data_IF_810999524570
#
_entry.id   IF_810999524570
#
_cell.length_a   1.000
_cell.length_b   1.000
_cell.length_c   1.000
_cell.angle_alpha   90.00
_cell.angle_beta   90.00
_cell.angle_gamma   90.00
#
_symmetry.space_group_name_H-M   'P 1'
#
loop_
_entity.id
_entity.type
_entity.pdbx_description
1 polymer ?
#
# COMPACT_ATOMS: atom_id res chain seq x y z
N UNK A 1 25.18 -5.09 10.56
CA UNK A 1 24.88 -5.99 9.94
C UNK A 1 23.21 -6.50 9.64
N UNK A 2 22.93 -6.02 8.68
CA UNK A 2 21.19 -6.02 8.16
C UNK A 2 21.13 -7.47 7.80
N UNK A 3 20.06 -7.92 8.35
CA UNK A 3 19.54 -9.32 7.62
C UNK A 3 18.30 -8.60 6.71
N UNK A 4 18.27 -9.57 5.21
CA UNK A 4 17.99 -9.51 4.19
C UNK A 4 16.87 -10.12 4.36
N UNK A 5 15.64 -9.66 4.20
CA UNK A 5 14.08 -10.85 3.85
C UNK A 5 14.83 -11.91 2.86
N UNK A 6 15.13 -12.76 3.57
CA UNK A 6 15.20 -14.01 2.90
C UNK A 6 13.96 -14.79 1.79
N UNK A 7 14.01 -14.38 0.68
CA UNK A 7 13.08 -15.42 -0.02
C UNK A 7 13.88 -16.88 0.20
N UNK A 8 13.64 -17.55 0.58
CA UNK A 8 14.44 -18.79 0.14
C UNK A 8 14.16 -19.28 -1.15
N UNK A 9 14.99 -19.33 -2.15
CA UNK A 9 15.17 -19.90 -3.63
C UNK A 9 14.02 -19.14 -4.47
N UNK A 10 14.36 -17.99 -5.03
CA UNK A 10 13.52 -17.89 -6.06
C UNK A 10 14.71 -17.59 -7.29
N UNK A 11 14.85 -18.72 -8.23
CA UNK A 11 15.71 -18.26 -9.50
C UNK A 11 14.27 -18.08 -10.54
N UNK A 12 14.67 -17.45 -11.58
CA UNK A 12 13.59 -16.66 -12.37
C UNK A 12 12.77 -17.57 -13.08
N UNK A 13 11.22 -18.12 -12.32
CA UNK A 13 10.51 -19.41 -12.56
C UNK A 13 9.11 -19.65 -11.66
N UNK A 14 8.94 -18.68 -10.75
CA UNK A 14 8.02 -18.78 -9.63
C UNK A 14 7.39 -17.70 -9.07
N UNK A 15 6.17 -16.72 -10.49
CA UNK A 15 5.02 -16.24 -10.48
C UNK A 15 4.14 -16.46 -11.22
N UNK A 16 3.34 -17.77 -11.54
CA UNK A 16 2.71 -18.30 -12.30
C UNK A 16 1.63 -19.23 -12.02
N UNK A 17 0.36 -19.06 -12.05
CA UNK A 17 -0.76 -20.32 -12.07
C UNK A 17 -1.09 -20.22 -10.39
N UNK A 18 -2.23 -19.23 -10.00
CA UNK A 18 -3.26 -20.08 -9.68
C UNK A 18 -4.42 -19.45 -9.66
N UNK A 19 -5.60 -20.59 -10.05
CA UNK A 19 -6.49 -20.51 -11.00
C UNK A 19 -7.72 -19.05 -10.50
N UNK A 20 -8.21 -18.67 -11.89
CA UNK A 20 -9.33 -17.80 -12.02
C UNK A 20 -10.51 -18.42 -11.05
N UNK A 21 -10.85 -18.58 -9.37
CA UNK A 21 -12.70 -18.80 -8.77
C UNK A 21 -12.16 -18.10 -7.40
N UNK A 22 -12.39 -17.21 -7.24
CA UNK A 22 -12.51 -16.58 -5.89
C UNK A 22 -12.50 -14.98 -6.19
N UNK A 23 -13.21 -14.41 -6.91
CA UNK A 23 -13.41 -13.12 -7.36
C UNK A 23 -14.45 -12.77 -6.39
N UNK A 24 -13.97 -11.78 -5.20
CA UNK A 24 -15.13 -10.97 -4.03
C UNK A 24 -15.47 -12.04 -2.83
N UNK A 25 -14.22 -12.00 -1.76
CA UNK A 25 -14.37 -11.80 -0.73
C UNK A 25 -12.79 -11.99 0.21
N UNK A 26 -11.71 -11.15 -0.21
CA UNK A 26 -10.33 -11.14 0.52
C UNK A 26 -10.08 -10.01 0.40
N UNK A 27 -9.35 -9.76 2.10
CA UNK A 27 -8.85 -8.35 1.71
C UNK A 27 -7.94 -8.11 1.21
N UNK A 28 -7.71 -7.25 0.27
CA UNK A 28 -6.84 -7.06 -0.82
C UNK A 28 -5.41 -6.51 0.14
N UNK A 29 -4.95 -6.80 1.42
CA UNK A 29 -3.89 -6.55 2.08
C UNK A 29 -2.72 -6.93 1.46
N UNK A 30 -1.81 -5.93 0.95
CA UNK A 30 -0.93 -6.67 0.52
C UNK A 30 0.57 -7.06 2.14
N UNK A 31 1.25 -7.19 1.95
CA UNK A 31 1.81 -7.55 3.20
C UNK A 31 2.18 -6.68 4.22
N UNK A 32 1.33 -6.99 5.37
CA UNK A 32 1.06 -6.05 6.69
C UNK A 32 -0.20 -5.00 6.22
N UNK A 33 -0.76 -4.89 5.25
CA UNK A 33 -1.98 -3.33 5.00
C UNK A 33 -0.87 -2.20 4.86
N UNK A 34 0.15 -1.93 4.70
CA UNK A 34 0.99 -0.96 4.79
C UNK A 34 0.56 -0.53 2.86
N UNK A 35 0.31 -0.83 2.28
CA UNK A 35 0.75 -0.27 0.85
C UNK A 35 -1.37 0.76 1.19
N UNK A 36 -2.10 0.00 1.50
CA UNK A 36 -3.34 0.57 1.57
C UNK A 36 -3.07 1.90 2.94
N UNK A 37 -2.13 1.62 3.83
CA UNK A 37 -1.90 2.51 4.68
C UNK A 37 -1.32 3.82 4.00
N UNK A 38 -0.22 3.75 2.93
CA UNK A 38 0.51 4.44 2.30
C UNK A 38 -0.34 5.48 1.27
N UNK A 39 -1.58 4.70 0.78
CA UNK A 39 -2.72 5.53 -0.27
C UNK A 39 -3.05 6.77 0.95
N UNK A 40 -3.77 6.42 2.49
CA UNK A 40 -4.60 7.03 3.20
C UNK A 40 -3.65 8.26 3.43
N UNK A 41 -2.17 7.84 3.87
CA UNK A 41 -1.60 8.59 4.38
C UNK A 41 -1.16 9.88 3.64
N UNK A 42 -1.37 9.39 2.18
CA UNK A 42 -0.73 10.55 1.07
C UNK A 42 -2.17 11.45 0.41
N UNK A 43 -3.66 10.73 1.22
CA UNK A 43 -4.16 11.37 0.57
C UNK A 43 -4.94 12.41 1.79
N UNK A 44 -4.28 12.03 3.23
CA UNK A 44 -4.62 12.71 4.46
C UNK A 44 -3.40 13.93 4.82
N UNK A 45 -2.12 13.93 4.22
CA UNK A 45 -0.98 14.90 4.08
C UNK A 45 -0.28 14.06 5.62
N UNK A 46 -0.56 13.28 5.87
CA UNK A 46 0.22 12.72 7.11
C UNK A 46 1.85 12.04 6.83
N UNK A 47 1.95 12.14 5.53
CA UNK A 47 3.80 12.36 5.03
C UNK A 47 4.22 13.54 5.17
N UNK A 48 3.59 14.67 5.85
CA UNK A 48 4.25 15.81 6.20
C UNK A 48 4.29 16.13 7.96
N UNK A 49 3.60 15.23 8.62
CA UNK A 49 3.64 15.67 9.81
C UNK A 49 4.77 14.89 10.85
N UNK A 50 5.24 15.29 11.08
CA UNK A 50 6.70 14.87 12.06
C UNK A 50 6.40 14.27 13.37
N UNK A 51 5.24 13.49 13.81
CA UNK A 51 5.50 12.73 14.77
C UNK A 51 4.49 12.87 15.79
N UNK A 52 3.14 12.27 15.40
CA UNK A 52 2.69 11.63 17.39
C UNK A 52 2.75 10.75 16.70
N UNK A 53 2.83 9.71 17.53
CA UNK A 53 2.50 8.42 17.21
C UNK A 53 1.04 8.35 17.57
N UNK A 54 0.02 7.22 16.65
CA UNK A 54 -1.33 6.90 16.73
C UNK A 54 -0.85 6.02 17.47
N UNK A 55 -1.93 6.11 19.46
CA UNK A 55 -1.66 4.83 19.82
C UNK A 55 -2.02 3.51 19.60
N UNK A 56 -0.82 3.05 19.03
CA UNK A 56 -0.77 1.16 18.34
C UNK A 56 -1.89 0.65 18.97
N UNK A 57 -2.86 0.39 18.39
CA UNK A 57 -4.26 -0.70 18.73
C UNK A 57 -3.27 -2.13 18.43
N UNK A 58 -2.85 -2.46 19.94
CA UNK A 58 -2.16 -3.85 19.97
C UNK A 58 -3.20 -4.73 19.23
N UNK A 59 -3.42 -4.98 18.05
CA UNK A 59 -3.98 -6.10 16.98
C UNK A 59 -2.69 -7.16 16.39
N UNK A 60 -3.48 -8.47 17.02
CA UNK A 60 -2.55 -9.83 16.97
C UNK A 60 -1.57 -9.92 17.36
N UNK A 61 -0.62 -8.96 17.51
CA UNK A 61 1.54 -8.82 16.57
C UNK A 61 2.25 -9.72 17.95
N UNK A 62 1.31 -9.62 19.27
CA UNK A 62 2.19 -10.72 20.10
C UNK A 62 1.78 -12.18 19.88
N UNK A 63 0.19 -12.33 19.82
CA UNK A 63 -0.46 -13.88 19.86
C UNK A 63 0.09 -14.39 18.86
N UNK A 64 0.28 -13.73 17.55
CA UNK A 64 1.28 -14.31 16.35
C UNK A 64 2.58 -14.63 16.02
N UNK A 65 3.26 -13.58 16.84
CA UNK A 65 4.61 -14.17 17.43
C UNK A 65 4.24 -15.67 18.52
N UNK A 66 3.76 -15.54 19.32
CA UNK A 66 3.60 -16.78 20.34
C UNK A 66 3.35 -17.81 19.37
N UNK A 67 2.70 -17.65 18.44
CA UNK A 67 1.55 -18.71 17.85
C UNK A 67 2.90 -19.43 17.25
N UNK A 68 3.96 -18.64 16.53
CA UNK A 68 5.26 -18.55 15.62
C UNK A 68 6.66 -19.19 16.56
N UNK A 69 6.34 -19.20 17.47
CA UNK A 69 7.02 -19.87 18.66
C UNK A 69 8.37 -18.32 18.79
N UNK A 70 8.20 -17.17 18.22
CA UNK A 70 9.14 -16.02 18.69
C UNK A 70 8.84 -15.66 20.12
N UNK A 71 10.13 -15.17 20.51
CA UNK A 71 10.35 -14.55 21.89
C UNK A 71 10.25 -13.08 21.86
N UNK A 72 9.48 -12.27 21.34
CA UNK A 72 9.47 -11.11 21.26
C UNK A 72 8.54 -10.81 22.00
N UNK A 73 8.86 -9.71 22.74
CA UNK A 73 8.30 -8.60 23.52
C UNK A 73 7.36 -7.47 23.17
N UNK A 74 6.60 -6.92 23.63
CA UNK A 74 6.23 -5.75 23.54
C UNK A 74 6.65 -4.43 23.17
N UNK A 75 8.06 -4.34 23.95
CA UNK A 75 9.34 -3.53 23.32
C UNK A 75 10.34 -3.59 22.05
N UNK A 76 10.07 -5.19 22.09
CA UNK A 76 10.58 -5.62 20.62
C UNK A 76 9.60 -5.02 19.52
N UNK A 77 7.97 -4.86 19.43
CA UNK A 77 7.47 -4.73 18.71
C UNK A 77 7.22 -2.90 18.70
N UNK A 78 7.26 -2.23 20.09
CA UNK A 78 7.45 -0.71 19.74
C UNK A 78 8.06 0.09 19.09
N UNK A 79 9.21 -0.52 18.20
CA UNK A 79 10.16 0.37 17.01
C UNK A 79 9.41 -0.38 15.96
N UNK A 80 8.00 -0.27 15.44
CA UNK A 80 7.06 0.17 14.64
C UNK A 80 7.26 1.38 14.65
N UNK A 81 7.60 1.99 13.47
CA UNK A 81 6.88 3.40 12.93
C UNK A 81 5.66 2.59 12.63
N UNK A 82 4.74 2.83 13.15
CA UNK A 82 3.28 2.38 12.64
C UNK A 82 2.98 2.79 11.11
N UNK A 83 3.55 4.39 11.04
CA UNK A 83 2.94 5.20 10.09
C UNK A 83 4.65 5.21 9.20
N UNK A 84 4.96 3.59 8.41
CA UNK A 84 5.89 3.58 7.70
C UNK A 84 5.55 2.46 6.76
N UNK A 85 6.31 2.47 5.17
CA UNK A 85 6.31 1.88 4.25
C UNK A 85 7.31 0.82 4.61
N UNK A 86 6.93 -0.55 4.28
CA UNK A 86 7.94 -1.58 4.74
C UNK A 86 9.04 -1.12 3.11
N UNK A 87 9.92 -1.65 3.29
CA UNK A 87 11.34 -0.99 2.03
C UNK A 87 10.50 -2.41 0.64
N UNK A 88 10.16 -3.09 0.67
CA UNK A 88 9.65 -3.79 -0.25
C UNK A 88 8.73 -3.11 -1.04
N UNK A 89 7.86 -2.53 -0.59
CA UNK A 89 6.66 -1.88 -0.85
C UNK A 89 7.07 -0.39 -1.46
N UNK A 90 8.44 0.03 -1.92
CA UNK A 90 9.09 1.58 -1.89
C UNK A 90 8.80 1.73 -3.70
N UNK A 91 9.37 0.58 -4.37
CA UNK A 91 8.96 0.58 -5.68
C UNK A 91 7.39 1.29 -6.12
N UNK A 92 6.42 -0.03 -5.39
CA UNK A 92 4.83 0.87 -5.59
C UNK A 92 4.50 2.21 -4.85
N UNK A 93 4.72 2.43 -3.84
CA UNK A 93 4.90 3.95 -3.56
C UNK A 93 5.82 4.96 -4.59
N UNK A 94 6.91 4.90 -5.07
CA UNK A 94 7.48 5.84 -6.12
C UNK A 94 6.95 5.61 -7.12
N UNK A 95 6.06 4.20 -7.91
CA UNK A 95 5.22 4.35 -8.96
C UNK A 95 4.01 5.47 -8.59
N UNK A 96 3.38 4.74 -7.46
CA UNK A 96 1.82 5.85 -7.29
C UNK A 96 2.12 7.39 -7.05
N UNK A 97 3.32 8.02 -6.39
CA UNK A 97 3.86 9.12 -6.66
C UNK A 97 3.87 9.79 -7.57
N UNK A 98 4.80 9.02 -8.99
CA UNK A 98 4.87 9.31 -10.18
C UNK A 98 3.35 9.84 -10.66
N UNK A 99 2.31 8.83 -10.62
CA UNK A 99 1.36 9.28 -11.13
C UNK A 99 0.24 9.75 -10.06
N UNK A 100 0.57 10.49 -8.81
CA UNK A 100 -0.33 10.67 -7.86
C UNK A 100 -1.15 11.54 -8.22
N UNK A 101 -0.90 12.48 -9.43
CA UNK A 101 -1.60 14.08 -10.09
C UNK A 101 -2.70 13.85 -10.75
N UNK A 102 -2.85 12.46 -11.64
CA UNK A 102 -3.24 12.04 -12.87
C UNK A 102 -4.78 11.30 -12.28
N UNK A 103 -5.32 12.47 -11.56
CA UNK A 103 -6.79 11.80 -11.01
C UNK A 103 -7.81 11.80 -12.04
N UNK A 104 -8.76 11.03 -11.91
CA UNK A 104 -9.94 11.28 -12.31
C UNK A 104 -10.85 11.34 -11.80
N UNK A 105 -11.48 12.77 -12.04
CA UNK A 105 -12.43 13.26 -11.15
C UNK A 105 -13.68 13.76 -11.96
N UNK A 106 -15.29 13.38 -11.40
CA UNK A 106 -16.34 13.97 -11.94
C UNK A 106 -17.12 14.39 -11.31
N UNK A 107 -17.83 15.71 -12.03
CA UNK A 107 -18.41 16.66 -11.36
C UNK A 107 -19.90 15.85 -10.85
N UNK A 108 -20.31 15.86 -9.51
CA UNK A 108 -21.37 15.61 -9.42
C UNK A 108 -22.31 17.15 -9.36
N UNK A 109 -23.58 16.82 -9.18
CA UNK A 109 -24.52 18.12 -9.18
C UNK A 109 -24.42 19.38 -8.06
N UNK A 110 -24.46 20.31 -8.06
CA UNK A 110 -24.58 21.11 -6.54
C UNK A 110 -22.81 21.46 -6.34
N UNK A 111 -21.92 21.22 -7.24
CA UNK A 111 -20.91 21.62 -7.33
C UNK A 111 -19.88 20.44 -5.89
N UNK A 112 -20.33 19.15 -6.03
CA UNK A 112 -19.64 18.44 -5.57
C UNK A 112 -18.69 17.58 -6.68
N UNK A 113 -17.58 16.77 -6.16
CA UNK A 113 -16.93 15.99 -6.62
C UNK A 113 -16.20 14.68 -6.50
N UNK A 114 -16.35 13.96 -7.09
CA UNK A 114 -16.22 12.60 -6.67
C UNK A 114 -15.06 12.18 -7.21
N UNK A 115 -14.01 11.58 -7.09
CA UNK A 115 -12.55 11.03 -7.38
C UNK A 115 -13.13 9.44 -7.73
N UNK A 116 -13.13 8.67 -8.92
CA UNK A 116 -13.10 7.94 -9.51
C UNK A 116 -11.89 7.12 -9.30
N UNK A 117 -11.05 7.21 -9.56
CA UNK A 117 -9.19 6.50 -9.30
C UNK A 117 -8.46 7.23 -10.53
N UNK A 118 -7.37 6.53 -10.54
CA UNK A 118 -5.90 7.01 -11.36
C UNK A 118 -6.55 6.86 -13.08
N UNK A 119 -6.03 8.13 -13.82
CA UNK A 119 -6.85 7.61 -15.31
C UNK A 119 -5.27 7.03 -15.76
N UNK A 120 -5.68 5.80 -16.00
CA UNK A 120 -4.31 4.59 -16.24
C UNK A 120 -3.74 4.83 -17.54
N UNK A 121 -4.94 5.88 -18.43
CA UNK A 121 -3.61 5.85 -19.67
C UNK A 121 -2.82 7.07 -19.61
N UNK A 122 -2.94 7.95 -18.53
CA UNK A 122 -1.97 9.10 -17.96
C UNK A 122 -0.75 8.44 -17.18
N UNK A 123 -1.34 7.82 -16.60
CA UNK A 123 -0.50 7.07 -15.40
C UNK A 123 0.42 6.48 -16.09
N UNK A 124 0.23 5.55 -17.27
CA UNK A 124 1.08 4.58 -18.15
C UNK A 124 2.33 6.04 -18.40
N UNK A 125 1.51 6.75 -18.84
CA UNK A 125 2.62 8.01 -20.02
C UNK A 125 3.31 8.76 -18.82
N UNK A 126 3.05 8.62 -17.68
CA UNK A 126 3.94 9.29 -16.41
C UNK A 126 4.92 8.28 -15.77
N UNK A 127 4.45 7.20 -16.03
CA UNK A 127 5.54 6.14 -15.77
C UNK A 127 6.63 5.53 -16.51
N UNK A 128 6.03 5.98 -17.65
CA UNK A 128 6.84 5.63 -19.04
C UNK A 128 7.52 6.94 -18.94
N UNK A 129 7.49 7.88 -18.69
CA UNK A 129 8.77 9.44 -19.01
C UNK A 129 9.83 9.08 -17.46
N UNK A 130 9.05 8.59 -16.69
CA UNK A 130 10.25 8.79 -15.32
C UNK A 130 11.19 7.43 -15.49
N UNK A 131 10.67 6.67 -16.46
CA UNK A 131 11.62 5.29 -16.77
C UNK A 131 11.28 3.98 -16.09
N UNK A 132 9.64 4.14 -15.16
CA UNK A 132 9.80 2.95 -14.60
C UNK A 132 9.18 1.82 -14.79
N UNK A 133 9.56 0.85 -15.18
CA UNK A 133 9.08 -0.59 -15.75
C UNK A 133 7.94 -1.08 -15.05
N UNK A 134 6.93 -1.55 -15.61
CA UNK A 134 5.34 -1.48 -15.14
C UNK A 134 5.11 -3.52 -14.96
N UNK A 135 5.81 -3.96 -14.24
CA UNK A 135 5.23 -5.63 -14.02
C UNK A 135 4.07 -5.72 -13.81
N UNK A 136 3.40 -6.52 -13.85
CA UNK A 136 1.76 -6.85 -12.92
C UNK A 136 1.93 -6.96 -11.68
N UNK A 137 3.04 -7.39 -11.18
CA UNK A 137 3.16 -7.28 -9.93
C UNK A 137 3.09 -5.74 -8.74
N UNK A 138 3.98 -4.74 -9.80
CA UNK A 138 4.21 -3.25 -9.43
C UNK A 138 2.93 -2.72 -9.47
N UNK A 139 2.02 -3.02 -10.56
CA UNK A 139 0.66 -2.95 -10.98
C UNK A 139 -0.18 -2.85 -9.95
N UNK A 140 -0.34 -4.57 -9.38
CA UNK A 140 -1.28 -4.75 -8.36
C UNK A 140 -1.02 -4.08 -7.29
N UNK A 141 0.42 -3.64 -6.82
CA UNK A 141 0.31 -2.76 -5.50
C UNK A 141 0.29 -1.60 -5.57
N UNK A 142 0.45 -0.93 -6.70
CA UNK A 142 0.54 0.32 -6.93
C UNK A 142 -1.32 0.69 -6.98
N UNK A 143 -2.30 -0.24 -7.55
CA UNK A 143 -3.57 0.18 -7.05
C UNK A 143 -4.22 -0.49 -6.18
N UNK A 144 -3.19 -1.08 -4.66
CA UNK A 144 -3.57 -0.95 -3.56
C UNK A 144 -3.39 0.02 -2.97
N UNK A 145 -1.89 0.94 -3.11
CA UNK A 145 -2.05 2.28 -2.48
C UNK A 145 -2.91 3.21 -3.67
N UNK A 146 -3.49 3.06 -4.49
CA UNK A 146 -4.61 3.86 -5.00
C UNK A 146 -6.13 3.75 -4.47
N UNK A 147 -6.33 2.15 -4.26
CA UNK A 147 -7.65 2.55 -3.39
C UNK A 147 -7.50 3.02 -1.89
N UNK A 148 -6.27 3.10 -1.27
CA UNK A 148 -5.83 3.71 -0.03
C UNK A 148 -6.56 5.28 0.00
N UNK A 149 -5.73 5.77 -1.12
CA UNK A 149 -5.75 7.20 -1.16
C UNK A 149 -7.58 7.53 -1.82
N UNK A 150 -8.17 6.60 -2.39
CA UNK A 150 -9.33 6.89 -3.21
C UNK A 150 -10.37 6.73 -1.90
N UNK A 151 -10.27 6.05 -0.89
CA UNK A 151 -11.45 5.80 0.08
C UNK A 151 -11.32 7.43 0.51
N UNK A 152 -10.13 7.88 1.05
CA UNK A 152 -9.75 9.12 2.13
C UNK A 152 -10.61 9.86 0.98
N UNK A 153 -10.34 10.16 -0.17
CA UNK A 153 -10.52 11.37 -1.49
C UNK A 153 -11.85 11.83 -1.52
N UNK A 154 -12.67 10.96 -1.20
CA UNK A 154 -13.94 10.61 -1.39
C UNK A 154 -14.73 10.68 0.09
N UNK A 155 -14.05 11.12 1.40
CA UNK A 155 -14.40 11.31 2.41
C UNK A 155 -14.89 10.57 2.81
N UNK A 156 -13.99 8.92 2.73
CA UNK A 156 -13.90 7.69 3.93
C UNK A 156 -13.24 7.74 5.52
N UNK A 157 -14.28 7.98 5.86
CA UNK A 157 -13.88 8.06 7.25
C UNK A 157 -14.71 8.76 8.66
N UNK A 158 -15.88 9.00 8.35
CA UNK A 158 -17.03 9.13 8.89
C UNK A 158 -18.19 8.04 8.92
#
# INVERSE_FOLDING_TARGET
>A
MFRQCARPDAGPAACASGAAEDLQSGTGQGPGGKLTWAGRAWATGLFSDSGQPDAARPDGALEDARLLGLDLSAEDLAHTLPDAVWRCNVPALIAFLTAATQWNCVGLGEGGMQVIGLRYADTRAALDLAGIEVTPALWGDLRIIERGALGEMNGGGR
#
